data_IF_108774501522
#
_entry.id   IF_108774501522
#
_cell.length_a   1.000
_cell.length_b   1.000
_cell.length_c   1.000
_cell.angle_alpha   90.00
_cell.angle_beta   90.00
_cell.angle_gamma   90.00
#
_symmetry.space_group_name_H-M   'P 1'
#
loop_
_entity.id
_entity.type
_entity.pdbx_description
1 polymer ?
#
# COMPACT_ATOMS: atom_id res chain seq x y z
N UNK A 1 -2.03 -3.07 24.76
CA UNK A 1 -2.41 -2.25 24.47
C UNK A 1 -1.51 -0.96 24.26
N UNK A 2 -1.14 -0.17 23.39
CA UNK A 2 -0.10 0.50 23.65
C UNK A 2 -1.03 2.02 23.56
N UNK A 3 -1.20 2.89 24.37
CA UNK A 3 -1.45 4.17 24.28
C UNK A 3 -0.65 5.15 24.01
N UNK A 4 -0.46 5.79 22.87
CA UNK A 4 0.07 6.69 22.15
C UNK A 4 -0.10 8.04 22.47
N UNK A 5 0.32 8.28 23.66
CA UNK A 5 -0.55 9.86 24.29
C UNK A 5 0.45 11.60 23.19
N UNK A 6 1.02 11.06 22.00
CA UNK A 6 0.83 12.04 20.92
C UNK A 6 -0.15 11.85 19.88
N UNK A 7 -0.68 13.00 19.83
CA UNK A 7 -1.56 13.47 18.33
C UNK A 7 -0.79 12.64 17.25
N UNK A 8 -0.90 11.90 16.34
CA UNK A 8 0.02 11.27 15.48
C UNK A 8 -0.54 12.08 14.18
N UNK A 9 0.24 12.76 13.48
CA UNK A 9 -0.85 13.17 12.24
C UNK A 9 -0.13 12.94 11.56
N UNK A 10 -0.69 12.12 10.63
CA UNK A 10 -0.28 11.19 9.67
C UNK A 10 0.49 12.33 7.81
N UNK A 11 0.00 13.29 8.20
CA UNK A 11 0.23 14.67 7.29
C UNK A 11 1.69 14.96 7.76
N UNK A 12 2.28 14.56 8.57
CA UNK A 12 3.78 15.03 8.86
C UNK A 12 4.82 13.99 9.19
N UNK A 13 4.22 12.88 8.62
CA UNK A 13 4.85 11.68 8.67
C UNK A 13 5.37 11.48 7.29
N UNK A 14 6.97 10.82 6.46
CA UNK A 14 7.47 11.06 5.47
C UNK A 14 8.54 10.04 5.66
N UNK A 15 8.83 9.42 4.29
CA UNK A 15 9.56 8.28 4.19
C UNK A 15 10.56 8.66 3.08
N UNK A 16 12.00 8.40 3.52
CA UNK A 16 13.08 9.16 2.18
C UNK A 16 13.15 7.73 1.26
N UNK A 17 12.54 8.45 0.42
CA UNK A 17 12.35 7.41 -0.89
C UNK A 17 13.55 7.25 -1.99
N UNK A 18 14.56 7.85 -1.80
CA UNK A 18 15.52 8.38 -3.01
C UNK A 18 16.01 6.89 -3.44
N UNK A 19 16.13 6.00 -3.40
CA UNK A 19 16.57 5.01 -4.23
C UNK A 19 15.37 3.96 -4.57
N UNK A 20 13.82 4.37 -4.99
CA UNK A 20 13.10 3.87 -5.67
C UNK A 20 12.43 5.05 -6.78
N UNK A 21 12.42 5.06 -8.03
CA UNK A 21 12.01 5.76 -9.02
C UNK A 21 10.57 5.71 -9.30
N UNK A 22 10.08 6.51 -10.67
CA UNK A 22 8.81 6.33 -11.42
C UNK A 22 8.77 5.40 -12.07
N UNK A 23 10.06 4.64 -12.72
CA UNK A 23 10.27 3.67 -13.49
C UNK A 23 10.40 2.09 -12.90
N UNK A 24 10.66 2.52 -11.82
CA UNK A 24 10.39 1.40 -10.55
C UNK A 24 8.80 0.91 -10.16
N UNK A 25 8.62 2.21 -10.01
CA UNK A 25 6.90 1.57 -9.42
C UNK A 25 5.77 1.32 -10.47
N UNK A 26 6.28 1.98 -11.63
CA UNK A 26 5.45 1.72 -13.04
C UNK A 26 5.38 0.86 -13.51
N UNK A 27 6.83 0.44 -13.87
CA UNK A 27 7.26 -0.69 -15.00
C UNK A 27 7.92 -1.78 -14.04
N UNK A 28 8.81 -1.92 -13.40
CA UNK A 28 10.41 -2.90 -12.98
C UNK A 28 9.23 -3.70 -11.79
N UNK A 29 8.96 -2.90 -10.79
CA UNK A 29 8.32 -3.33 -9.61
C UNK A 29 6.95 -4.56 -10.16
N UNK A 30 6.12 -3.93 -11.21
CA UNK A 30 5.23 -4.32 -12.11
C UNK A 30 5.14 -5.66 -12.63
N UNK A 31 6.54 -5.81 -13.30
CA UNK A 31 6.99 -6.49 -14.35
C UNK A 31 7.64 -8.33 -13.26
N UNK A 32 8.24 -7.54 -12.05
CA UNK A 32 9.11 -8.86 -11.42
C UNK A 32 7.85 -9.29 -10.68
N UNK A 33 6.49 -8.65 -10.15
CA UNK A 33 5.07 -9.43 -9.43
C UNK A 33 4.14 -9.80 -10.59
N UNK A 34 4.52 -10.20 -12.03
CA UNK A 34 3.95 -10.17 -12.93
C UNK A 34 2.53 -9.85 -13.04
N UNK A 35 2.69 -8.34 -12.58
CA UNK A 35 0.85 -8.16 -12.80
C UNK A 35 0.88 -6.79 -13.92
N UNK A 36 -0.23 -6.81 -14.65
CA UNK A 36 -0.36 -5.34 -14.93
C UNK A 36 -1.11 -4.64 -14.00
N UNK A 37 0.04 -2.71 -13.66
CA UNK A 37 -0.43 -2.22 -12.80
C UNK A 37 -1.24 -1.38 -13.09
N UNK A 38 -2.54 -0.91 -12.03
CA UNK A 38 -3.63 -0.24 -12.68
C UNK A 38 -4.78 -1.18 -13.61
N UNK A 39 -4.39 -2.50 -14.03
CA UNK A 39 -5.21 -2.81 -14.85
C UNK A 39 -6.83 -3.43 -13.96
N UNK A 40 -8.19 -3.10 -14.87
CA UNK A 40 -9.23 -3.35 -13.82
C UNK A 40 -9.45 -5.31 -14.03
N UNK A 41 -9.86 -5.72 -13.09
CA UNK A 41 -9.99 -7.16 -12.41
C UNK A 41 -11.39 -7.18 -12.14
N UNK A 42 -12.57 -8.27 -12.30
CA UNK A 42 -13.57 -8.45 -12.26
C UNK A 42 -13.58 -9.27 -10.40
N UNK A 43 -12.82 -9.40 -10.09
CA UNK A 43 -13.22 -9.73 -8.45
C UNK A 43 -11.21 -9.15 -7.61
N UNK A 44 -11.99 -9.34 -6.41
CA UNK A 44 -10.79 -8.91 -5.49
C UNK A 44 -9.99 -9.99 -5.49
N UNK A 45 -8.87 -9.68 -4.65
CA UNK A 45 -7.94 -10.80 -4.19
C UNK A 45 -8.61 -10.77 -3.04
N UNK A 46 -8.15 -12.21 -2.05
CA UNK A 46 -8.98 -12.36 -0.84
C UNK A 46 -7.77 -13.60 -0.14
N UNK A 47 -6.98 -13.37 1.01
CA UNK A 47 -5.81 -14.34 1.47
C UNK A 47 -4.57 -13.46 1.28
N UNK A 48 -3.94 -14.64 1.53
CA UNK A 48 -2.37 -14.18 1.84
C UNK A 48 -2.01 -13.68 0.29
N UNK A 49 -1.22 -12.88 0.63
CA UNK A 49 -0.36 -11.88 -0.84
C UNK A 49 1.29 -12.28 -0.66
N UNK A 50 1.86 -12.59 -2.07
CA UNK A 50 3.23 -12.55 -1.86
C UNK A 50 3.84 -11.75 -2.42
N UNK A 51 4.56 -11.22 -2.38
CA UNK A 51 5.57 -9.95 -2.54
C UNK A 51 7.29 -10.29 -2.85
N UNK A 52 7.59 -9.70 -3.10
CA UNK A 52 9.20 -9.07 -3.66
C UNK A 52 9.88 -8.33 -2.58
N UNK A 53 11.31 -8.48 -2.44
CA UNK A 53 12.41 -7.29 -2.20
C UNK A 53 12.83 -7.06 -2.84
N UNK A 54 13.10 -5.64 -3.05
CA UNK A 54 13.61 -4.83 -4.34
C UNK A 54 14.34 -3.21 -3.70
N UNK A 55 15.35 -3.49 -4.72
CA UNK A 55 16.30 -1.74 -4.33
C UNK A 55 17.60 -1.69 -3.51
N UNK A 56 18.04 -1.05 -3.65
CA UNK A 56 19.41 -0.97 -3.06
C UNK A 56 19.31 -1.08 -1.18
N UNK A 57 17.98 -0.55 -0.93
CA UNK A 57 17.45 -0.55 0.40
C UNK A 57 16.46 -1.72 1.05
N UNK A 58 16.48 -2.83 0.21
CA UNK A 58 15.78 -3.73 0.31
C UNK A 58 14.10 -4.30 0.68
N UNK A 59 13.56 -3.25 -0.01
CA UNK A 59 12.06 -2.63 0.22
C UNK A 59 11.06 -3.84 -0.05
N UNK A 60 9.92 -3.83 0.47
CA UNK A 60 8.95 -4.92 0.50
C UNK A 60 7.95 -4.54 -0.13
N UNK A 61 7.90 -5.04 -1.65
CA UNK A 61 6.54 -4.42 -2.49
C UNK A 61 5.75 -5.72 -2.49
N UNK A 62 4.75 -5.67 -2.76
CA UNK A 62 3.63 -6.76 -2.75
C UNK A 62 2.47 -5.73 -4.10
N UNK A 63 1.99 -6.61 -4.66
CA UNK A 63 0.55 -6.04 -5.63
C UNK A 63 -0.87 -7.09 -4.80
N UNK A 64 -1.83 -6.29 -4.85
CA UNK A 64 -2.93 -6.89 -4.28
C UNK A 64 -4.08 -5.65 -5.14
N UNK A 65 -5.23 -5.78 -5.07
CA UNK A 65 -6.63 -5.37 -5.51
C UNK A 65 -6.94 -4.10 -4.67
N UNK A 66 -7.19 -2.70 -5.05
CA UNK A 66 -7.98 -2.00 -4.58
C UNK A 66 -9.48 -1.96 -5.05
N UNK A 67 -9.72 -1.71 -4.09
CA UNK A 67 -11.76 -1.36 -4.33
C UNK A 67 -12.57 -0.05 -3.98
N UNK A 68 -12.93 0.51 -4.99
CA UNK A 68 -14.23 1.41 -4.63
C UNK A 68 -15.01 1.63 -5.64
N UNK A 69 -16.46 1.68 -5.24
CA UNK A 69 -17.90 1.53 -5.53
C UNK A 69 -17.22 0.09 -6.58
N UNK A 70 -17.97 0.04 -7.78
CA UNK A 70 -17.66 -1.14 -8.53
C UNK A 70 -16.35 -1.26 -9.69
N UNK A 71 -15.51 -0.57 -9.23
CA UNK A 71 -13.95 -0.68 -9.71
C UNK A 71 -13.01 -1.36 -8.63
N UNK A 72 -12.33 -1.92 -9.40
CA UNK A 72 -11.50 -2.82 -8.94
C UNK A 72 -9.90 -3.21 -9.84
N UNK A 73 -8.79 -2.18 -8.71
CA UNK A 73 -7.65 -2.40 -9.50
C UNK A 73 -6.43 -3.07 -9.09
N UNK A 74 -5.68 -3.29 -9.67
CA UNK A 74 -4.64 -4.27 -9.20
C UNK A 74 -3.06 -2.91 -9.32
N UNK A 75 -3.05 -3.06 -7.55
CA UNK A 75 -2.33 -2.17 -7.55
C UNK A 75 -1.05 -2.82 -6.09
N UNK A 76 0.23 -1.91 -6.66
CA UNK A 76 1.43 -2.08 -6.13
C UNK A 76 1.89 -1.41 -4.39
N UNK A 77 2.02 -1.78 -3.41
CA UNK A 77 2.42 -1.32 -2.33
C UNK A 77 3.48 -1.50 -2.04
N UNK A 78 4.14 -0.68 -1.20
CA UNK A 78 5.38 -0.71 0.08
C UNK A 78 4.62 -0.78 0.96
N UNK A 79 5.38 -1.83 1.31
CA UNK A 79 4.71 -2.19 3.40
C UNK A 79 6.03 -2.01 3.99
N UNK A 80 5.51 -0.60 5.14
CA UNK A 80 6.13 -0.47 5.77
C UNK A 80 5.54 -0.22 7.11
N UNK A 81 6.56 -0.59 8.26
CA UNK A 81 6.02 -0.76 9.57
C UNK A 81 6.22 0.46 10.32
N UNK A 82 6.93 0.96 9.95
CA UNK A 82 7.15 3.08 10.83
C UNK A 82 6.10 3.85 10.71
N UNK A 83 4.80 3.69 9.55
CA UNK A 83 3.92 4.65 9.51
C UNK A 83 2.93 3.44 9.97
N UNK A 84 1.63 4.27 11.34
CA UNK A 84 0.26 4.22 11.51
C UNK A 84 -0.48 3.59 10.05
N UNK A 85 -0.53 5.38 9.89
CA UNK A 85 -1.56 5.11 8.50
C UNK A 85 -1.09 4.39 7.08
N UNK A 86 -2.39 3.86 6.48
CA UNK A 86 -1.82 3.47 4.85
C UNK A 86 -2.29 4.59 3.90
N UNK A 87 -1.45 4.62 3.11
CA UNK A 87 -1.37 5.89 1.91
C UNK A 87 -1.70 5.20 0.54
N UNK A 88 -2.14 5.99 -0.12
CA UNK A 88 -2.79 5.79 -1.78
C UNK A 88 -2.12 6.73 -2.62
N UNK A 89 -1.55 6.39 -3.42
CA UNK A 89 -0.97 7.84 -4.83
C UNK A 89 -1.75 8.64 -5.43
N UNK A 90 -1.67 9.99 -5.82
CA UNK A 90 -2.25 10.63 -7.17
C UNK A 90 -2.89 9.51 -7.53
N UNK A 91 -2.03 8.79 -8.38
CA UNK A 91 -2.27 7.98 -9.91
C UNK A 91 -3.38 6.86 -9.26
N UNK A 92 -3.52 6.16 -8.57
CA UNK A 92 -4.31 5.01 -7.61
C UNK A 92 -5.61 6.10 -7.79
N UNK A 93 -6.02 7.32 -6.61
CA UNK A 93 -7.10 7.71 -7.04
C UNK A 93 -7.53 8.57 -8.71
N UNK A 94 -6.34 8.97 -9.08
CA UNK A 94 -6.84 9.27 -10.24
C UNK A 94 -7.66 8.20 -10.68
N UNK A 95 -7.32 7.13 -10.85
CA UNK A 95 -8.38 5.81 -11.65
C UNK A 95 -9.19 5.37 -11.29
N UNK A 96 -9.41 5.88 -9.88
CA UNK A 96 -10.55 5.53 -9.62
C UNK A 96 -11.55 6.84 -9.55
N UNK A 97 -11.19 8.14 -10.47
CA UNK A 97 -11.53 9.26 -10.11
C UNK A 97 -12.09 10.29 -9.11
N UNK A 98 -11.14 10.08 -8.15
CA UNK A 98 -11.74 10.55 -7.14
C UNK A 98 -10.37 11.97 -7.06
N UNK A 99 -11.67 12.90 -6.55
CA UNK A 99 -10.92 14.35 -6.73
C UNK A 99 -10.65 14.94 -5.21
N UNK A 100 -9.50 14.92 -4.22
CA UNK A 100 -9.62 15.38 -3.49
C UNK A 100 -9.95 17.15 -3.05
N UNK A 101 -11.10 17.49 -2.64
CA UNK A 101 -11.49 18.98 -2.74
C UNK A 101 -10.65 19.25 -1.59
N UNK A 102 -10.53 18.76 -0.74
CA UNK A 102 -10.42 19.37 0.67
C UNK A 102 -8.84 18.85 1.28
N UNK A 103 -7.99 19.84 1.01
CA UNK A 103 -6.37 19.04 1.82
C UNK A 103 -6.57 19.02 3.14
N UNK A 104 -7.65 18.81 3.88
CA UNK A 104 -7.51 19.19 5.30
C UNK A 104 -8.33 17.42 5.80
N UNK A 105 -9.13 17.28 4.72
CA UNK A 105 -9.63 15.63 4.64
C UNK A 105 -9.33 14.62 3.48
N UNK A 106 -7.49 14.92 3.69
CA UNK A 106 -7.10 13.71 2.91
C UNK A 106 -7.09 12.32 3.02
N UNK A 107 -8.12 11.62 3.86
CA UNK A 107 -8.94 10.20 3.72
C UNK A 107 -10.00 10.06 3.00
N UNK A 108 -9.37 9.04 2.27
CA UNK A 108 -10.84 7.56 1.52
C UNK A 108 -10.69 6.48 1.79
N UNK A 109 -12.33 5.95 2.11
CA UNK A 109 -12.61 4.23 2.64
C UNK A 109 -12.46 3.56 1.05
N UNK A 110 -11.33 2.35 1.38
CA UNK A 110 -11.63 1.65 0.09
C UNK A 110 -11.41 0.32 0.80
N UNK A 111 -11.69 -0.80 0.10
CA UNK A 111 -11.65 -2.48 0.18
C UNK A 111 -9.77 -2.47 -0.10
N UNK A 112 -8.84 -3.03 0.20
CA UNK A 112 -7.74 -3.35 0.37
C UNK A 112 -7.55 -4.83 0.07
N UNK A 113 -7.73 -5.74 -0.99
CA UNK A 113 -7.38 -7.59 -0.75
C UNK A 113 -8.66 -7.98 -0.06
N UNK A 114 -9.57 -7.45 -0.25
CA UNK A 114 -11.19 -7.97 0.49
C UNK A 114 -11.43 -6.96 1.93
N UNK A 115 -10.44 -6.35 2.26
CA UNK A 115 -10.82 -5.73 3.58
C UNK A 115 -11.13 -3.99 3.78
N UNK A 116 -12.24 -3.59 4.16
CA UNK A 116 -11.93 -2.31 4.17
C UNK A 116 -10.81 -1.37 5.21
N UNK A 117 -10.44 -0.52 4.15
CA UNK A 117 -9.28 0.18 4.57
C UNK A 117 -9.91 1.34 4.55
N UNK A 118 -9.15 2.29 5.76
CA UNK A 118 -9.21 3.83 5.65
C UNK A 118 -7.67 4.44 5.12
N UNK A 119 -7.93 5.33 4.01
CA UNK A 119 -6.42 5.52 3.38
C UNK A 119 -6.21 7.42 3.09
N UNK A 120 -5.14 8.06 3.23
CA UNK A 120 -4.53 8.80 3.26
C UNK A 120 -3.71 9.35 1.74
N UNK A 121 -3.78 10.19 0.80
CA UNK A 121 -3.61 10.77 -0.21
C UNK A 121 -1.42 10.49 0.04
N UNK A 122 -1.26 10.08 -0.58
CA UNK A 122 0.92 9.81 -0.17
C UNK A 122 1.24 10.80 -0.92
N UNK A 123 2.32 11.60 -0.16
CA UNK A 123 2.73 12.69 0.26
C UNK A 123 4.54 13.12 0.31
N UNK A 124 4.92 14.09 0.12
CA UNK A 124 6.51 14.18 0.52
C UNK A 124 7.12 13.32 -0.92
N UNK A 125 8.31 12.75 -0.12
CA UNK A 125 8.94 12.22 -0.41
C UNK A 125 8.87 10.74 -1.44
N UNK A 126 7.43 10.22 -1.11
CA UNK A 126 6.62 8.96 -1.38
C UNK A 126 5.08 9.20 -2.08
N UNK A 127 4.85 10.26 -2.63
CA UNK A 127 3.54 10.80 -3.23
C UNK A 127 3.27 9.85 -4.56
N UNK A 128 4.28 9.53 -5.25
CA UNK A 128 4.16 8.34 -6.29
C UNK A 128 3.79 6.91 -5.97
N UNK A 129 3.61 6.50 -4.81
CA UNK A 129 4.15 5.45 -3.84
C UNK A 129 2.79 5.13 -2.90
N UNK A 130 2.56 3.53 -3.27
CA UNK A 130 1.22 3.37 -2.16
C UNK A 130 1.98 3.04 -1.41
N UNK A 131 1.48 3.39 0.18
CA UNK A 131 2.31 2.62 1.23
C UNK A 131 0.79 1.87 2.67
N UNK A 132 1.13 0.51 2.73
CA UNK A 132 0.44 -0.18 3.63
C UNK A 132 1.54 -0.02 4.91
N UNK A 133 0.84 0.86 5.60
CA UNK A 133 1.06 0.82 7.05
C UNK A 133 0.65 -0.05 8.20
N UNK A 134 1.20 0.51 9.54
CA UNK A 134 0.75 -0.81 10.65
C UNK A 134 -0.41 -0.86 10.90
N UNK A 135 -1.66 -0.11 10.90
CA UNK A 135 -3.08 -0.20 11.28
C UNK A 135 -3.45 -0.90 10.24
N UNK A 136 -3.42 -0.56 9.02
CA UNK A 136 -3.99 -1.84 8.32
C UNK A 136 -3.56 -3.73 8.59
N UNK A 137 -2.05 -3.72 8.61
CA UNK A 137 -1.54 -4.52 9.20
C UNK A 137 -2.01 -5.48 10.27
N UNK A 138 -2.34 -4.46 11.67
CA UNK A 138 -2.78 -4.96 13.00
C UNK A 138 -4.43 -5.16 12.92
N UNK A 139 -5.04 -4.46 12.06
CA UNK A 139 -6.40 -4.22 12.04
C UNK A 139 -7.25 -5.73 11.40
N UNK A 140 -6.35 -6.01 10.57
CA UNK A 140 -6.87 -7.44 9.45
C UNK A 140 -5.55 -8.98 10.33
N UNK A 141 -5.09 -8.87 11.54
CA UNK A 141 -4.66 -9.51 11.81
C UNK A 141 -3.04 -10.60 10.57
N UNK A 142 -2.51 -9.51 10.56
CA UNK A 142 -1.92 -9.92 8.62
C UNK A 142 0.18 -10.14 9.42
N UNK A 143 0.63 -10.93 9.50
CA UNK A 143 1.96 -11.17 9.71
C UNK A 143 2.86 -11.38 8.78
N UNK A 144 3.72 -10.91 8.53
CA UNK A 144 4.91 -10.13 7.48
C UNK A 144 5.97 -11.36 7.82
N UNK A 145 6.14 -12.66 7.05
CA UNK A 145 7.40 -13.00 7.03
C UNK A 145 8.29 -12.61 5.58
N UNK A 146 9.28 -12.35 6.27
CA UNK A 146 10.41 -12.01 5.24
C UNK A 146 11.60 -13.41 4.81
N UNK A 147 11.90 -13.14 3.95
CA UNK A 147 12.82 -14.22 3.33
C UNK A 147 13.72 -13.43 2.73
N UNK A 148 14.82 -12.76 3.47
CA UNK A 148 15.29 -12.22 2.50
C UNK A 148 16.57 -12.92 1.89
N UNK A 149 17.01 -14.44 1.95
CA UNK A 149 17.16 -15.27 1.54
C UNK A 149 16.98 -15.23 0.12
N UNK A 150 15.84 -16.03 0.04
CA UNK A 150 14.98 -15.92 -1.74
C UNK A 150 14.35 -14.35 -1.88
N UNK A 151 14.82 -13.31 -1.76
CA UNK A 151 14.25 -11.95 -1.77
C UNK A 151 12.85 -12.20 -2.20
N UNK A 152 12.20 -12.39 -1.06
CA UNK A 152 10.95 -12.23 -0.95
C UNK A 152 9.81 -12.12 0.65
N UNK A 153 9.12 -11.97 0.40
CA UNK A 153 8.14 -12.14 1.74
C UNK A 153 6.78 -12.47 1.60
N UNK A 154 5.71 -12.81 2.23
CA UNK A 154 4.21 -13.66 2.95
C UNK A 154 3.72 -12.16 4.21
N UNK A 155 2.60 -11.57 3.15
CA UNK A 155 1.64 -11.12 4.09
C UNK A 155 0.53 -12.43 4.59
N UNK A 156 0.50 -13.06 5.95
CA UNK A 156 -0.12 -13.90 6.11
C UNK A 156 -1.56 -13.28 6.59
N UNK A 157 -2.54 -13.20 6.18
CA UNK A 157 -4.01 -13.76 6.60
C UNK A 157 -4.22 -14.51 7.65
N UNK A 158 -4.01 -14.03 8.96
CA UNK A 158 -4.78 -15.11 10.32
C UNK A 158 -6.47 -14.84 9.79
N UNK A 159 -6.72 -16.18 9.96
CA UNK A 159 -8.22 -15.74 10.07
C UNK A 159 -8.94 -15.69 11.28
N UNK A 160 -9.57 -14.90 11.14
CA UNK A 160 -10.59 -14.23 12.38
C UNK A 160 -11.64 -15.25 12.31
#
# INVERSE_FOLDING_TARGET
MIQLENEYDPRLFDILLTDIDKKDILEIIPRRLNIDYLSDTPKEFDGDVYGIIYGPQLRLFCATTVKRNDKIKIVTFLIDTGPSTTYISKKVLDAFDIFMVDPANDYVNVRINGKNARVMRSHSHFKDVNVMGMLYLNANNIDVHINSGNENFLLHFNQV
#
